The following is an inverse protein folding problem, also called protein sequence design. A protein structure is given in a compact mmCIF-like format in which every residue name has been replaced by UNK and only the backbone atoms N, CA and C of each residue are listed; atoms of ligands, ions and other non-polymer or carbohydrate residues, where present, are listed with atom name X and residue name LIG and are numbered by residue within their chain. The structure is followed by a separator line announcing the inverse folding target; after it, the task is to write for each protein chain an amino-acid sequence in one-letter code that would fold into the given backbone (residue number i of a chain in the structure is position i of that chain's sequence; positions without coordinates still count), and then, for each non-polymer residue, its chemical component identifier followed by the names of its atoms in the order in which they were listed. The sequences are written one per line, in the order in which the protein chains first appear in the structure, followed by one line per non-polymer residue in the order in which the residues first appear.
data_IF_625659274479
#
_entry.id   IF_625659274479
#
_cell.length_a   1.000
_cell.length_b   1.000
_cell.length_c   1.000
_cell.angle_alpha   90.00
_cell.angle_beta   90.00
_cell.angle_gamma   90.00
#
_symmetry.space_group_name_H-M   'P 1'
#
loop_
_entity.id
_entity.type
_entity.pdbx_description
1 polymer ?
#
# COMPACT_ATOMS: atom_id res chain seq x y z
N UNK A 1 -11.03 31.28 -21.21
CA UNK A 1 -9.81 30.55 -21.30
C UNK A 1 -9.75 29.57 -19.42
N UNK A 2 -10.30 28.25 -19.69
CA UNK A 2 -10.62 27.50 -18.86
C UNK A 2 -9.63 26.81 -18.25
N UNK A 3 -9.25 27.21 -16.65
CA UNK A 3 -7.90 27.01 -15.83
C UNK A 3 -8.65 25.14 -15.99
N UNK A 4 -7.26 24.84 -16.66
CA UNK A 4 -6.65 23.45 -16.46
C UNK A 4 -6.78 23.10 -14.64
N UNK A 5 -7.28 22.88 -13.91
CA UNK A 5 -7.53 22.12 -13.16
C UNK A 5 -6.51 21.53 -12.61
N UNK A 6 -5.05 21.14 -12.35
CA UNK A 6 -4.04 20.30 -12.59
C UNK A 6 -4.50 19.49 -11.12
N UNK A 7 -5.03 18.07 -11.38
CA UNK A 7 -6.11 17.37 -10.31
C UNK A 7 -4.59 16.67 -9.48
N UNK A 8 -3.62 16.81 -9.96
CA UNK A 8 -2.12 16.48 -9.19
C UNK A 8 -1.77 16.93 -7.91
N UNK A 9 -2.26 18.42 -8.57
CA UNK A 9 -1.22 19.65 -7.37
C UNK A 9 -2.96 19.31 -6.53
N UNK A 10 -4.49 19.70 -6.67
CA UNK A 10 -5.07 19.65 -6.04
C UNK A 10 -5.07 18.47 -4.85
N UNK A 11 -4.91 17.37 -5.32
CA UNK A 11 -4.21 15.97 -4.77
C UNK A 11 -3.16 16.13 -3.79
N UNK A 12 -2.15 16.93 -4.12
CA UNK A 12 -0.58 17.20 -3.15
C UNK A 12 -1.41 18.28 -2.50
N UNK A 13 -1.87 19.11 -2.14
CA UNK A 13 -2.76 20.20 -1.39
C UNK A 13 -3.45 19.47 -0.54
N UNK A 14 -4.60 18.59 -0.67
CA UNK A 14 -5.23 17.86 0.13
C UNK A 14 -4.39 16.67 1.10
N UNK A 15 -3.58 16.09 0.51
CA UNK A 15 -2.89 15.29 1.35
C UNK A 15 -2.31 16.00 2.30
N UNK A 16 -1.85 17.46 2.11
CA UNK A 16 -0.55 17.92 3.40
C UNK A 16 -1.84 18.57 4.85
N UNK A 17 -2.91 18.70 4.04
CA UNK A 17 -3.32 18.64 5.34
C UNK A 17 -4.55 17.21 6.10
N UNK A 18 -4.36 16.47 5.65
CA UNK A 18 -4.61 15.41 6.22
C UNK A 18 -3.56 14.82 7.49
N UNK A 19 -4.34 14.45 8.60
CA UNK A 19 -3.68 13.35 9.76
C UNK A 19 -2.60 12.43 8.88
N UNK A 20 -1.46 12.33 9.63
CA UNK A 20 -0.19 11.44 8.98
C UNK A 20 -1.06 10.06 8.89
N UNK A 21 -1.80 9.36 9.85
CA UNK A 21 -2.32 8.03 9.59
C UNK A 21 -3.18 7.77 8.02
N UNK A 22 -3.93 8.82 8.41
CA UNK A 22 -5.10 9.00 6.75
C UNK A 22 -4.07 8.88 5.59
N UNK A 23 -3.14 10.01 5.25
CA UNK A 23 -2.23 9.60 4.16
C UNK A 23 -1.74 9.04 3.95
N UNK A 24 -1.37 7.81 4.89
CA UNK A 24 -0.43 6.09 4.83
C UNK A 24 -2.01 5.64 4.49
N UNK A 25 -3.03 5.50 5.33
CA UNK A 25 -4.27 4.71 4.92
C UNK A 25 -4.10 4.63 2.93
N UNK A 26 -4.35 6.15 2.60
CA UNK A 26 -4.54 6.31 1.05
C UNK A 26 -3.24 5.73 0.36
N UNK A 27 -2.54 5.50 0.48
CA UNK A 27 -1.30 4.84 -0.19
C UNK A 27 -1.43 3.20 -0.46
N UNK A 28 -1.99 2.53 1.11
CA UNK A 28 -2.29 1.31 0.90
C UNK A 28 -3.31 1.26 -0.43
N UNK A 29 -4.67 2.05 0.10
CA UNK A 29 -5.74 1.77 -0.92
C UNK A 29 -5.51 1.79 -2.35
N UNK A 30 -4.47 3.51 -2.64
CA UNK A 30 -3.99 3.27 -4.03
C UNK A 30 -3.26 1.90 -4.19
N UNK A 31 -2.86 1.65 -3.91
CA UNK A 31 -1.88 0.05 -4.36
C UNK A 31 -3.10 -1.29 -4.78
N UNK A 32 -3.85 -1.00 -3.16
CA UNK A 32 -5.03 -1.98 -3.62
C UNK A 32 -5.90 -1.92 -4.80
N UNK A 33 -5.94 -0.88 -4.87
CA UNK A 33 -7.05 -0.50 -6.20
C UNK A 33 -6.04 -0.90 -7.52
N UNK A 34 -5.13 -0.76 -7.81
CA UNK A 34 -3.88 -1.39 -8.96
C UNK A 34 -3.50 -2.82 -8.74
N UNK A 35 -3.86 -3.47 -7.62
CA UNK A 35 -3.47 -4.69 -7.71
C UNK A 35 -5.00 -5.30 -8.01
N UNK A 36 -6.19 -4.73 -7.60
CA UNK A 36 -7.39 -4.95 -8.14
C UNK A 36 -7.57 -5.05 -9.83
N UNK A 37 -7.01 -3.71 -10.22
CA UNK A 37 -7.58 -3.79 -11.52
C UNK A 37 -6.25 -4.43 -12.26
N UNK A 38 -5.25 -5.33 -11.48
CA UNK A 38 -4.57 -6.39 -11.77
C UNK A 38 -5.40 -7.52 -12.07
N UNK A 39 -6.41 -7.77 -11.57
CA UNK A 39 -7.47 -9.32 -11.53
C UNK A 39 -8.20 -9.17 -12.99
N UNK A 40 -8.00 -10.35 -13.54
CA UNK A 40 -8.50 -10.82 -14.58
C UNK A 40 -7.65 -11.96 -15.60
N UNK A 41 -8.33 -11.55 -16.68
CA UNK A 41 -7.27 -11.95 -18.46
C UNK A 41 -6.95 -11.47 -19.40
N UNK A 42 -6.55 -11.78 -19.94
CA UNK A 42 -5.90 -10.78 -21.50
C UNK A 42 -4.25 -10.29 -20.87
N UNK A 43 -3.72 -10.02 -22.35
CA UNK A 43 -2.65 -9.41 -22.48
C UNK A 43 -2.09 -8.60 -21.71
N UNK A 44 -2.82 -6.96 -21.59
CA UNK A 44 -2.79 -6.16 -20.61
C UNK A 44 -2.62 -6.24 -19.31
N UNK A 45 -3.12 -7.18 -18.91
CA UNK A 45 -3.27 -7.88 -17.09
C UNK A 45 -2.00 -7.53 -17.12
N UNK A 46 -1.14 -8.93 -17.54
CA UNK A 46 0.12 -9.22 -17.37
C UNK A 46 1.28 -7.64 -16.61
N UNK A 47 0.56 -6.94 -18.04
CA UNK A 47 1.42 -5.52 -18.03
C UNK A 47 1.15 -4.99 -16.10
N UNK A 48 -0.33 -4.88 -15.64
CA UNK A 48 -0.71 -3.87 -14.90
C UNK A 48 -0.83 -4.87 -13.83
N UNK A 49 -0.48 -6.02 -13.76
CA UNK A 49 0.22 -7.00 -13.24
C UNK A 49 1.67 -6.62 -12.05
N UNK A 50 2.25 -6.53 -13.21
CA UNK A 50 3.64 -6.81 -13.14
C UNK A 50 4.15 -5.12 -12.16
N UNK A 51 3.18 -3.81 -12.52
CA UNK A 51 3.58 -2.80 -12.55
C UNK A 51 2.69 -2.98 -10.73
N UNK A 52 1.64 -3.46 -10.25
CA UNK A 52 0.67 -3.28 -9.16
C UNK A 52 1.71 -4.54 -8.29
N UNK A 53 2.35 -4.89 -8.69
CA UNK A 53 2.58 -5.90 -7.76
C UNK A 53 4.54 -5.04 -7.43
N UNK A 54 5.10 -4.54 -8.23
CA UNK A 54 6.36 -3.66 -8.40
C UNK A 54 5.76 -2.50 -7.29
N UNK A 55 4.92 -2.06 -7.35
CA UNK A 55 4.24 -1.20 -6.58
C UNK A 55 4.08 -1.28 -4.83
N UNK A 56 3.15 -2.94 -5.01
CA UNK A 56 3.14 -3.51 -3.91
C UNK A 56 4.78 -3.55 -3.07
N UNK A 57 5.57 -4.07 -3.44
CA UNK A 57 6.65 -4.34 -2.70
C UNK A 57 7.09 -3.23 -2.24
N UNK A 58 7.28 -1.78 -3.06
CA UNK A 58 8.01 -0.77 -2.24
C UNK A 58 7.35 -0.24 -1.24
N UNK A 59 6.09 -0.29 -1.29
CA UNK A 59 5.11 -0.11 -0.26
C UNK A 59 5.30 -0.57 1.12
N UNK A 60 5.78 -2.31 0.86
CA UNK A 60 5.86 -3.01 2.17
C UNK A 60 7.12 -3.08 2.71
N UNK A 61 8.36 -2.81 1.26
CA UNK A 61 9.78 -2.47 1.97
C UNK A 61 9.88 -0.99 2.71
N UNK A 62 8.91 0.27 2.17
CA UNK A 62 9.00 1.43 2.96
C UNK A 62 8.56 1.01 4.81
N UNK A 63 7.45 0.58 4.19
CA UNK A 63 6.55 0.17 6.06
C UNK A 63 7.60 -0.88 7.07
N UNK A 64 8.08 -1.86 6.06
CA UNK A 64 9.58 -2.55 6.99
C UNK A 64 10.50 -1.58 7.72
N UNK A 65 10.71 -0.72 6.85
CA UNK A 65 12.05 0.38 7.07
C UNK A 65 11.56 1.48 8.54
N UNK A 66 10.19 1.84 7.77
CA UNK A 66 9.65 2.33 9.34
C UNK A 66 9.65 1.72 10.48
N UNK A 67 9.32 1.18 10.31
CA UNK A 67 8.97 0.20 11.58
C UNK A 67 10.32 -0.61 12.05
N UNK A 68 11.27 -0.89 11.25
CA UNK A 68 12.89 -1.11 12.11
C UNK A 68 13.66 -0.35 12.47
N UNK A 69 12.85 1.48 12.28
CA UNK A 69 13.45 2.54 12.89
C UNK A 69 13.83 2.40 14.72
N UNK A 70 14.53 2.47 15.42
CA UNK A 70 14.41 2.77 16.97
C UNK A 70 13.73 3.68 17.57
N UNK A 71 13.62 4.82 16.53
CA UNK A 71 12.82 5.71 17.19
C UNK A 71 10.94 5.72 17.29
N UNK A 72 10.97 4.60 16.63
CA UNK A 72 9.28 4.46 15.95
C UNK A 72 8.33 3.88 17.33
N UNK A 73 7.20 5.26 17.24
CA UNK A 73 6.62 5.61 18.56
C UNK A 73 5.68 4.23 18.68
N UNK A 74 5.84 3.20 17.79
CA UNK A 74 4.69 1.89 18.03
C UNK A 74 5.09 0.97 19.16
N UNK A 75 4.74 0.12 19.88
CA UNK A 75 4.93 -0.96 20.62
C UNK A 75 6.11 -1.93 20.10
N UNK A 76 7.02 -2.43 20.68
CA UNK A 76 8.18 -3.06 20.55
C UNK A 76 7.10 -5.05 19.15
N UNK A 77 6.18 -5.21 20.00
CA UNK A 77 5.25 -6.22 19.84
C UNK A 77 4.43 -5.80 18.73
N UNK A 78 4.00 -4.94 18.45
CA UNK A 78 3.10 -4.50 17.18
C UNK A 78 4.21 -3.99 16.23
N UNK A 79 5.02 -3.54 16.62
CA UNK A 79 5.97 -3.50 14.87
C UNK A 79 6.39 -5.02 14.53
N UNK A 80 7.11 -5.45 15.55
CA UNK A 80 7.18 -6.82 14.96
C UNK A 80 5.89 -7.63 14.62
N UNK A 81 4.50 -7.42 14.65
CA UNK A 81 3.61 -8.11 14.39
C UNK A 81 3.29 -7.93 12.76
N UNK A 82 3.43 -6.72 12.52
CA UNK A 82 3.57 -5.97 11.60
C UNK A 82 4.55 -6.28 10.40
N UNK A 83 6.09 -6.44 10.97
CA UNK A 83 6.66 -6.71 9.89
C UNK A 83 7.26 -8.42 9.93
N UNK A 84 6.39 -9.12 10.29
CA UNK A 84 6.11 -10.06 9.93
C UNK A 84 4.92 -10.67 8.93
N UNK A 85 3.82 -9.90 8.86
CA UNK A 85 2.90 -9.57 7.85
C UNK A 85 3.39 -9.38 6.94
N UNK A 86 4.16 -7.76 6.81
CA UNK A 86 4.99 -7.57 5.97
C UNK A 86 5.95 -8.43 4.76
N UNK A 87 6.82 -9.54 6.01
CA UNK A 87 7.45 -10.29 5.16
C UNK A 87 6.58 -11.53 4.24
N UNK A 88 5.36 -12.20 4.92
CA UNK A 88 4.83 -12.88 4.44
C UNK A 88 4.41 -12.46 3.14
N UNK A 89 3.64 -10.71 2.85
CA UNK A 89 3.47 -10.37 1.41
C UNK A 89 4.60 -10.46 1.13
N UNK A 90 5.78 -10.46 0.86
CA UNK A 90 6.91 -9.73 0.40
C UNK A 90 7.26 -11.39 -0.26
N UNK A 91 7.08 -12.67 0.59
CA UNK A 91 7.30 -13.85 -0.05
C UNK A 91 6.82 -14.49 -0.93
N UNK A 92 5.15 -14.21 -0.65
CA UNK A 92 3.85 -14.61 -1.46
C UNK A 92 3.94 -13.68 -2.99
N UNK A 93 4.51 -12.35 -3.08
CA UNK A 93 4.87 -12.10 -4.24
C UNK A 93 6.18 -12.46 -4.75
N UNK A 94 6.56 -13.64 -4.74
CA UNK A 94 8.28 -14.39 -5.02
C UNK A 94 7.70 -15.84 -5.64
N UNK A 95 6.49 -15.76 -5.53
CA UNK A 95 5.71 -16.80 -6.09
C UNK A 95 5.78 -16.69 -8.02
N UNK A 96 5.98 -17.51 -8.86
CA UNK A 96 5.23 -17.79 -10.11
C UNK A 96 4.22 -17.23 -10.37
N UNK A 97 3.47 -17.52 -9.53
CA UNK A 97 1.78 -16.90 -9.42
C UNK A 97 0.93 -16.57 -7.85
N UNK A 98 2.14 -15.18 -7.95
CA UNK A 98 1.12 -14.25 -6.49
C UNK A 98 -0.34 -14.57 -6.07
N UNK A 99 -1.36 -14.73 -4.94
CA UNK A 99 -2.27 -14.60 -5.08
C UNK A 99 -2.62 -12.68 -5.04
N UNK A 100 -3.05 -12.32 -5.71
CA UNK A 100 -3.39 -10.73 -5.55
C UNK A 100 -4.81 -10.75 -4.73
N UNK A 101 -5.56 -11.85 -4.25
CA UNK A 101 -6.41 -11.72 -3.26
C UNK A 101 -5.62 -11.73 -2.20
N UNK A 102 -5.05 -12.39 -1.28
CA UNK A 102 -4.28 -12.33 -0.48
C UNK A 102 -3.50 -10.74 -0.22
N UNK A 103 -2.83 -10.25 -0.88
CA UNK A 103 -2.44 -9.34 -1.25
C UNK A 103 -3.41 -7.95 -1.15
N UNK A 104 -4.27 -7.83 -1.58
CA UNK A 104 -5.71 -6.96 -1.29
C UNK A 104 -6.08 -7.36 -0.01
N UNK A 105 -6.17 -8.25 0.69
CA UNK A 105 -7.18 -8.10 1.81
C UNK A 105 -6.03 -8.26 2.59
N UNK A 106 -4.70 -8.65 2.83
CA UNK A 106 -3.91 -7.95 4.22
C UNK A 106 -3.61 -6.17 3.60
N UNK A 107 -3.40 -5.73 2.61
CA UNK A 107 -3.84 -4.04 2.40
C UNK A 107 -5.11 -3.25 2.65
N UNK A 108 -5.84 -3.89 2.59
CA UNK A 108 -7.15 -3.38 2.97
C UNK A 108 -7.46 -3.52 4.84
N UNK A 109 -6.53 -4.61 5.26
CA UNK A 109 -6.44 -4.64 7.01
C UNK A 109 -5.88 -4.10 7.62
N UNK A 110 -4.82 -3.79 6.72
CA UNK A 110 -3.80 -2.71 7.30
C UNK A 110 -4.76 -0.96 7.22
N UNK A 111 -5.14 -0.75 6.30
CA UNK A 111 -5.32 0.27 6.23
C UNK A 111 -6.88 0.41 7.17
N UNK A 112 -7.65 0.08 7.12
CA UNK A 112 -8.53 -0.28 8.14
C UNK A 112 -8.08 0.23 9.75
N UNK A 113 -6.77 -0.51 10.04
CA UNK A 113 -6.51 -0.26 11.25
C UNK A 113 -5.82 1.34 11.16
N UNK A 114 -5.48 1.66 10.48
CA UNK A 114 -4.56 3.01 10.07
C UNK A 114 -6.00 4.19 10.65
N UNK A 115 -6.79 3.69 9.90
CA UNK A 115 -8.54 4.94 9.54
C UNK A 115 -9.23 4.77 11.38
N UNK A 116 -9.21 3.49 11.96
CA UNK A 116 -9.68 3.05 13.29
C UNK A 116 -8.96 3.39 14.50
N UNK A 117 -7.52 3.78 14.67
CA UNK A 117 -6.56 3.77 15.58
C UNK A 117 -6.22 5.48 15.93
N UNK A 118 -7.33 6.22 15.32
CA UNK A 118 -6.87 7.85 15.11
C UNK A 118 -7.79 8.45 16.08
#
# INVERSE_FOLDING_TARGET
MMMHQNPALAYRVARAGMPPRVQEADVFRRVTGALRAAQGTGPEVGLRAIRALADNRRLWLAVEGVLLDPNNALPPALRASIVSVGRTVLREMERDKPDLGFLIEVNESIAAGLTTGG
#
